data_IF_288533543364
#
_entry.id   IF_288533543364
#
_cell.length_a   1.000
_cell.length_b   1.000
_cell.length_c   1.000
_cell.angle_alpha   90.00
_cell.angle_beta   90.00
_cell.angle_gamma   90.00
#
_symmetry.space_group_name_H-M   'P 1'
#
loop_
_entity.id
_entity.type
_entity.pdbx_description
1 polymer ?
#
# COMPACT_ATOMS: atom_id res chain seq x y z
N UNK A 1 -8.93 22.23 -7.45
CA UNK A 1 -10.12 21.30 -8.44
C UNK A 1 -9.55 20.22 -6.91
N UNK A 2 -10.64 19.19 -6.49
CA UNK A 2 -11.29 18.52 -5.34
C UNK A 2 -10.15 17.23 -6.33
N UNK A 3 -9.35 16.46 -5.10
CA UNK A 3 -8.41 15.24 -5.40
C UNK A 3 -9.44 14.33 -6.47
N UNK A 4 -10.91 14.36 -6.16
CA UNK A 4 -11.23 13.58 -6.59
C UNK A 4 -11.90 13.83 -8.05
N UNK A 5 -11.92 14.93 -8.38
CA UNK A 5 -12.20 15.38 -10.01
C UNK A 5 -10.64 15.14 -10.81
N UNK A 6 -9.86 15.61 -10.13
CA UNK A 6 -8.27 15.09 -10.51
C UNK A 6 -7.89 13.34 -11.03
N UNK A 7 -8.85 12.87 -10.03
CA UNK A 7 -8.61 11.35 -10.08
C UNK A 7 -9.63 10.31 -11.56
N UNK A 8 -10.90 11.34 -11.67
CA UNK A 8 -11.64 11.03 -12.36
C UNK A 8 -10.89 11.51 -13.75
N UNK A 9 -10.26 12.71 -14.03
CA UNK A 9 -9.40 13.20 -15.19
C UNK A 9 -8.27 12.01 -15.77
N UNK A 10 -7.81 11.43 -14.55
CA UNK A 10 -6.62 10.37 -14.79
C UNK A 10 -7.36 8.90 -15.17
N UNK A 11 -8.39 8.48 -14.70
CA UNK A 11 -8.93 7.22 -15.02
C UNK A 11 -9.81 7.61 -16.38
N UNK A 12 -10.23 8.45 -16.91
CA UNK A 12 -10.34 8.90 -18.06
C UNK A 12 -9.61 8.77 -19.07
N UNK A 13 -8.07 9.10 -18.84
CA UNK A 13 -7.15 9.26 -19.78
C UNK A 13 -6.44 8.12 -19.79
N UNK A 14 -6.65 7.22 -18.64
CA UNK A 14 -6.54 5.28 -19.00
C UNK A 14 -7.18 4.54 -19.70
N UNK A 15 -8.72 5.22 -19.52
CA UNK A 15 -9.33 4.57 -20.45
C UNK A 15 -9.66 4.94 -22.02
N UNK A 16 -9.15 6.10 -22.30
CA UNK A 16 -8.83 6.97 -23.48
C UNK A 16 -7.96 6.30 -24.35
N UNK A 17 -7.54 5.27 -23.88
CA UNK A 17 -6.43 4.32 -24.96
C UNK A 17 -5.29 5.32 -25.97
N UNK A 18 -5.61 6.90 -25.78
CA UNK A 18 -4.71 7.38 -26.43
C UNK A 18 -3.27 7.35 -26.38
N UNK A 19 -2.65 6.76 -25.18
CA UNK A 19 -1.01 7.25 -24.80
C UNK A 19 -0.75 5.34 -25.00
N UNK A 20 -1.27 4.27 -25.47
CA UNK A 20 -1.29 3.03 -25.56
C UNK A 20 -0.04 2.91 -27.21
N UNK A 21 1.16 2.64 -26.56
CA UNK A 21 2.78 2.07 -27.58
C UNK A 21 2.70 1.17 -27.26
N UNK A 22 2.64 -0.26 -28.51
CA UNK A 22 3.77 -1.41 -28.04
C UNK A 22 3.10 -2.03 -27.00
N UNK A 23 1.71 -1.71 -26.96
CA UNK A 23 0.66 -2.92 -26.34
C UNK A 23 0.70 -2.26 -24.23
N UNK A 24 1.78 -1.14 -24.46
CA UNK A 24 1.26 -0.50 -23.13
C UNK A 24 0.88 0.84 -23.03
N UNK A 25 -0.08 0.38 -22.13
CA UNK A 25 -0.77 2.53 -21.90
C UNK A 25 0.11 3.16 -21.15
N UNK A 26 0.80 3.88 -21.45
CA UNK A 26 1.05 5.11 -20.77
C UNK A 26 0.65 5.82 -19.82
N UNK A 27 -0.79 5.70 -19.48
CA UNK A 27 -1.57 6.58 -19.04
C UNK A 27 -1.26 5.68 -17.47
N UNK A 28 -1.28 4.62 -17.26
CA UNK A 28 -1.40 3.86 -16.19
C UNK A 28 0.29 3.98 -15.41
N UNK A 29 1.44 4.02 -16.15
CA UNK A 29 2.16 4.09 -15.99
C UNK A 29 2.46 5.89 -15.22
N UNK A 30 2.28 6.71 -15.93
CA UNK A 30 2.13 8.11 -15.56
C UNK A 30 1.40 8.73 -14.43
N UNK A 31 0.50 8.10 -14.03
CA UNK A 31 -0.84 8.15 -12.99
C UNK A 31 -0.32 8.48 -11.97
N UNK A 32 0.09 7.42 -11.25
CA UNK A 32 0.51 8.59 -9.66
C UNK A 32 1.26 9.01 -9.27
N UNK A 33 2.20 10.09 -10.27
CA UNK A 33 2.71 11.40 -11.04
C UNK A 33 1.66 12.27 -11.43
N UNK A 34 0.63 12.10 -11.70
CA UNK A 34 0.06 13.32 -11.85
C UNK A 34 -0.87 13.52 -11.11
N UNK A 35 -1.23 13.23 -9.69
CA UNK A 35 -1.89 13.42 -8.46
C UNK A 35 -1.46 15.10 -8.00
N UNK A 36 0.02 15.34 -8.02
CA UNK A 36 0.67 16.31 -7.31
C UNK A 36 0.53 17.54 -8.52
N UNK A 37 -0.98 18.38 -8.42
CA UNK A 37 -1.01 19.14 -9.82
C UNK A 37 -0.63 20.98 -9.32
N UNK A 38 0.19 20.82 -8.13
CA UNK A 38 1.19 21.91 -7.77
C UNK A 38 2.39 23.00 -9.24
N UNK A 39 2.74 23.80 -8.90
CA UNK A 39 3.36 24.42 -9.91
C UNK A 39 4.85 23.44 -9.48
N UNK A 40 5.34 23.35 -8.29
CA UNK A 40 6.23 23.19 -8.10
C UNK A 40 5.92 21.68 -8.19
N UNK A 41 5.30 20.87 -7.91
CA UNK A 41 4.72 19.31 -8.72
C UNK A 41 4.98 19.07 -10.31
N UNK A 42 4.74 20.16 -10.99
CA UNK A 42 4.96 20.47 -12.36
C UNK A 42 6.74 20.36 -12.67
N UNK A 43 7.31 20.90 -12.00
CA UNK A 43 8.56 21.57 -12.54
C UNK A 43 9.34 20.10 -12.37
N UNK A 44 8.94 19.82 -11.05
CA UNK A 44 9.42 18.00 -10.35
C UNK A 44 9.31 17.50 -11.66
N UNK A 45 8.22 17.45 -12.73
CA UNK A 45 7.67 16.35 -13.25
C UNK A 45 8.74 16.36 -14.44
N UNK A 46 9.16 17.98 -15.08
CA UNK A 46 9.70 18.23 -16.26
C UNK A 46 11.56 17.73 -15.80
N UNK A 47 11.92 18.52 -15.07
CA UNK A 47 13.16 17.72 -14.68
C UNK A 47 13.53 16.59 -14.73
N UNK A 48 12.46 15.65 -13.70
CA UNK A 48 12.67 14.44 -13.94
C UNK A 48 12.24 13.53 -15.04
N UNK A 49 11.51 14.08 -15.73
CA UNK A 49 11.35 13.73 -17.58
C UNK A 49 12.66 13.77 -18.27
N UNK A 50 13.02 15.31 -18.07
CA UNK A 50 14.33 15.43 -18.76
C UNK A 50 15.87 15.20 -18.27
N UNK A 51 15.91 15.10 -17.40
CA UNK A 51 17.55 14.99 -16.59
C UNK A 51 18.00 13.62 -16.08
N UNK A 52 16.50 12.52 -15.19
CA UNK A 52 16.76 11.71 -14.93
C UNK A 52 16.20 10.15 -15.48
N UNK A 53 17.28 9.64 -15.96
CA UNK A 53 17.58 8.39 -16.92
C UNK A 53 17.08 7.34 -15.43
N UNK A 54 17.02 6.22 -16.08
CA UNK A 54 16.78 4.64 -15.63
C UNK A 54 18.12 4.03 -15.30
N UNK A 55 18.36 3.48 -14.45
CA UNK A 55 19.94 2.46 -14.77
C UNK A 55 19.15 1.41 -13.94
N UNK A 56 19.91 0.01 -14.23
CA UNK A 56 19.77 -1.01 -14.41
C UNK A 56 21.00 -1.27 -13.49
N UNK A 57 20.44 -1.95 -11.89
CA UNK A 57 21.46 -2.81 -11.07
C UNK A 57 21.39 -4.72 -11.48
N UNK A 58 22.15 -5.14 -11.82
CA UNK A 58 21.90 -6.35 -11.83
C UNK A 58 22.37 -7.16 -9.96
N UNK A 59 20.78 -7.06 -9.32
CA UNK A 59 20.77 -7.81 -7.89
C UNK A 59 21.69 -8.97 -7.78
N UNK A 60 21.88 -10.33 -9.06
CA UNK A 60 22.45 -11.47 -8.67
C UNK A 60 21.05 -12.46 -8.93
N UNK A 61 21.42 -13.67 -8.87
CA UNK A 61 20.52 -14.89 -9.36
C UNK A 61 21.15 -15.73 -9.94
N UNK A 62 20.06 -16.67 -10.70
CA UNK A 62 20.57 -17.61 -12.00
C UNK A 62 20.50 -16.87 -13.22
N UNK A 63 21.37 -17.33 -13.80
CA UNK A 63 21.23 -15.85 -15.19
C UNK A 63 20.32 -16.08 -16.16
N UNK A 64 20.19 -17.93 -15.98
CA UNK A 64 19.13 -18.85 -17.05
C UNK A 64 17.55 -19.10 -16.26
N UNK A 65 17.71 -18.77 -14.79
CA UNK A 65 16.75 -18.24 -13.88
C UNK A 65 15.06 -17.88 -15.25
N UNK A 66 14.36 -18.36 -15.10
CA UNK A 66 12.90 -18.59 -15.71
C UNK A 66 12.03 -17.35 -15.33
N UNK A 67 12.22 -16.74 -13.91
CA UNK A 67 11.49 -15.79 -13.26
C UNK A 67 12.49 -14.85 -13.29
N UNK A 68 12.18 -13.52 -13.49
CA UNK A 68 12.35 -12.09 -13.55
C UNK A 68 12.05 -11.66 -11.86
N UNK A 69 12.27 -11.13 -10.66
CA UNK A 69 12.17 -10.84 -10.00
C UNK A 69 12.82 -9.03 -10.08
N UNK A 70 11.61 -7.89 -9.88
CA UNK A 70 11.85 -6.72 -10.46
C UNK A 70 11.63 -5.81 -9.07
N UNK A 71 12.20 -4.61 -9.16
CA UNK A 71 12.42 -4.14 -7.60
C UNK A 71 12.76 -2.55 -8.00
N UNK A 72 12.05 -1.40 -7.38
CA UNK A 72 12.74 0.11 -8.01
C UNK A 72 12.56 0.93 -7.05
N UNK A 73 12.14 0.26 -5.54
CA UNK A 73 11.89 1.14 -4.59
C UNK A 73 12.72 1.49 -3.20
N UNK A 74 14.30 0.88 -3.95
CA UNK A 74 15.80 0.67 -2.91
C UNK A 74 15.93 2.23 -2.44
N UNK A 75 15.61 3.15 -3.30
CA UNK A 75 15.81 4.53 -2.96
C UNK A 75 14.95 5.38 -2.21
N UNK A 76 14.07 4.67 -1.51
CA UNK A 76 12.64 4.85 -0.98
C UNK A 76 13.34 4.85 0.74
N UNK A 77 14.32 4.18 0.75
CA UNK A 77 15.43 3.55 1.94
C UNK A 77 14.23 3.03 3.27
N UNK A 78 12.99 2.25 2.64
CA UNK A 78 12.19 1.42 3.63
C UNK A 78 12.68 0.16 3.53
N UNK A 79 13.04 -0.38 4.89
CA UNK A 79 13.43 -2.01 5.25
C UNK A 79 12.38 -2.96 5.17
N UNK A 80 11.11 -2.24 5.43
CA UNK A 80 9.83 -3.07 5.29
C UNK A 80 9.99 -3.41 3.86
N UNK A 81 9.95 -2.50 2.39
CA UNK A 81 9.71 -2.61 1.11
C UNK A 81 11.05 -3.94 0.81
N UNK A 82 12.31 -3.49 1.25
CA UNK A 82 13.69 -3.78 0.97
C UNK A 82 13.11 -5.41 1.21
N UNK A 83 12.57 -5.77 2.33
CA UNK A 83 12.59 -7.19 2.99
C UNK A 83 11.60 -7.95 2.30
N UNK A 84 10.65 -7.39 1.93
CA UNK A 84 10.35 -8.12 1.07
C UNK A 84 10.33 -8.55 -0.45
N UNK A 85 11.09 -7.72 -1.27
CA UNK A 85 12.02 -7.78 -1.99
C UNK A 85 13.04 -9.08 -1.81
N UNK A 86 13.64 -8.94 -0.93
CA UNK A 86 14.87 -10.12 -0.34
C UNK A 86 14.10 -11.22 -0.16
N UNK A 87 12.89 -11.34 0.54
CA UNK A 87 12.09 -12.68 0.96
C UNK A 87 11.76 -13.24 -0.76
N UNK A 88 11.14 -12.67 -1.44
CA UNK A 88 10.66 -12.76 -2.86
C UNK A 88 12.14 -13.75 -3.73
N UNK A 89 13.01 -13.17 -3.42
CA UNK A 89 14.42 -13.47 -3.95
C UNK A 89 14.82 -14.90 -3.20
N UNK A 90 14.67 -14.72 -2.32
CA UNK A 90 14.93 -16.49 -1.47
C UNK A 90 14.17 -17.16 -1.51
N UNK A 91 12.85 -16.95 -1.52
CA UNK A 91 11.67 -17.65 -2.04
C UNK A 91 11.96 -18.34 -3.42
N UNK A 92 12.52 -17.62 -4.32
CA UNK A 92 12.74 -18.18 -5.73
C UNK A 92 13.79 -18.16 -6.09
N UNK A 93 14.66 -18.64 -5.16
CA UNK A 93 16.45 -18.19 -5.34
C UNK A 93 16.74 -19.15 -6.32
N UNK A 94 16.42 -20.57 -6.87
CA UNK A 94 16.63 -21.53 -7.61
C UNK A 94 17.00 -21.33 -8.74
N UNK A 95 15.64 -20.49 -9.04
CA UNK A 95 14.66 -20.50 -10.58
C UNK A 95 14.75 -19.09 -11.20
N UNK A 96 15.44 -18.04 -10.55
CA UNK A 96 15.02 -16.51 -10.94
C UNK A 96 16.25 -15.69 -10.74
N UNK A 97 16.13 -14.65 -11.37
CA UNK A 97 17.01 -13.36 -11.99
C UNK A 97 16.44 -12.37 -10.75
N UNK A 98 17.58 -11.39 -10.14
CA UNK A 98 16.91 -10.37 -9.38
C UNK A 98 17.63 -9.12 -10.33
N UNK A 99 16.77 -8.14 -10.54
CA UNK A 99 17.02 -6.99 -11.00
C UNK A 99 16.55 -5.73 -10.54
N UNK A 100 17.20 -4.83 -9.88
CA UNK A 100 16.82 -3.46 -9.67
C UNK A 100 16.96 -2.28 -10.29
N UNK A 101 16.07 -1.29 -10.30
CA UNK A 101 15.97 -0.37 -11.04
C UNK A 101 16.23 1.17 -10.51
N UNK A 102 17.27 1.92 -10.40
CA UNK A 102 17.59 2.92 -9.94
C UNK A 102 17.43 4.33 -10.84
N UNK A 103 17.61 5.74 -10.17
CA UNK A 103 17.09 6.83 -11.26
C UNK A 103 18.49 7.93 -11.10
N UNK A 104 18.85 8.10 -11.70
CA UNK A 104 20.16 8.45 -12.43
C UNK A 104 20.46 9.62 -12.62
N UNK A 105 21.33 10.80 -12.89
CA UNK A 105 21.44 12.24 -13.54
C UNK A 105 21.59 11.77 -15.31
N UNK A 106 21.33 11.83 -16.10
CA UNK A 106 21.52 11.82 -17.45
C UNK A 106 21.21 12.52 -18.74
N UNK A 107 22.59 13.18 -19.14
CA UNK A 107 22.03 14.17 -20.19
C UNK A 107 21.38 13.74 -21.60
N UNK A 108 21.59 12.13 -21.61
CA UNK A 108 21.62 11.47 -22.94
C UNK A 108 20.02 11.64 -22.55
N UNK A 109 19.33 11.35 -21.67
CA UNK A 109 17.64 11.59 -21.20
C UNK A 109 16.66 12.57 -21.75
N UNK A 110 17.49 13.57 -21.75
CA UNK A 110 16.83 14.69 -22.22
C UNK A 110 16.69 14.72 -24.13
N UNK A 111 17.67 14.06 -24.68
CA UNK A 111 17.55 13.71 -25.90
C UNK A 111 16.95 12.80 -26.00
N UNK A 112 17.29 11.75 -25.91
CA UNK A 112 15.77 10.54 -25.59
C UNK A 112 14.56 11.47 -25.75
N UNK A 113 14.37 11.67 -24.59
CA UNK A 113 12.77 12.06 -24.20
C UNK A 113 12.31 13.22 -25.22
N UNK A 114 13.34 13.92 -25.36
CA UNK A 114 12.53 15.33 -26.90
C UNK A 114 12.48 14.67 -28.10
N UNK A 115 13.43 13.71 -28.63
CA UNK A 115 12.68 12.87 -29.86
C UNK A 115 11.82 12.46 -29.34
N UNK A 116 10.72 11.59 -28.36
CA UNK A 116 9.74 11.07 -28.38
C UNK A 116 8.79 11.99 -27.99
N UNK A 117 8.88 13.03 -27.96
CA UNK A 117 8.01 14.32 -27.49
C UNK A 117 6.88 14.64 -28.23
N UNK A 118 7.09 14.36 -29.73
CA UNK A 118 6.05 15.23 -30.27
C UNK A 118 5.35 13.99 -29.80
N UNK A 119 5.32 12.74 -30.96
CA UNK A 119 4.29 11.29 -30.56
C UNK A 119 3.19 11.33 -29.68
N UNK A 120 4.38 11.77 -28.31
CA UNK A 120 3.53 11.61 -26.94
C UNK A 120 3.23 12.91 -26.83
N UNK A 121 3.04 13.99 -27.18
CA UNK A 121 2.00 14.87 -27.27
C UNK A 121 0.78 14.59 -27.54
N UNK A 122 0.92 14.26 -28.84
CA UNK A 122 -0.24 13.58 -29.74
C UNK A 122 -0.99 12.40 -28.36
N UNK A 123 -0.50 11.49 -28.01
CA UNK A 123 -1.12 10.51 -27.11
C UNK A 123 -1.70 11.39 -25.72
N UNK A 124 -1.27 12.30 -25.06
CA UNK A 124 -2.11 13.04 -23.98
C UNK A 124 -3.34 13.68 -24.67
N UNK A 125 -3.76 13.87 -25.56
CA UNK A 125 -4.69 14.45 -26.24
C UNK A 125 -6.14 13.78 -25.46
N UNK A 126 -6.08 12.51 -24.70
CA UNK A 126 -7.11 11.97 -23.95
C UNK A 126 -7.53 12.66 -22.40
N UNK A 127 -6.32 13.14 -21.75
CA UNK A 127 -6.23 13.55 -20.75
C UNK A 127 -6.46 15.36 -20.86
N UNK A 128 -7.67 15.08 -20.14
CA UNK A 128 -8.59 16.41 -20.11
C UNK A 128 -7.76 17.55 -19.04
N UNK A 129 -6.77 18.07 -19.01
CA UNK A 129 -6.22 18.51 -18.11
C UNK A 129 -5.78 19.84 -18.68
N UNK A 130 -5.30 21.15 -18.03
CA UNK A 130 -4.65 22.16 -18.19
C UNK A 130 -3.46 22.15 -19.44
N UNK A 131 -2.93 23.30 -20.13
CA UNK A 131 -1.61 23.03 -21.16
C UNK A 131 -0.62 22.77 -20.47
N UNK A 132 -0.14 23.30 -19.41
CA UNK A 132 1.12 22.53 -18.87
C UNK A 132 1.14 21.40 -18.31
N UNK A 133 -0.03 20.71 -17.65
CA UNK A 133 -0.58 19.50 -16.97
C UNK A 133 -0.53 18.88 -18.40
N UNK A 134 -0.90 18.60 -19.33
CA UNK A 134 -0.40 17.81 -20.90
C UNK A 134 0.91 18.07 -20.95
N UNK A 135 1.56 19.38 -21.66
CA UNK A 135 3.25 19.26 -21.67
C UNK A 135 3.70 17.67 -20.80
N UNK A 136 3.48 18.30 -19.38
CA UNK A 136 4.20 17.34 -18.29
C UNK A 136 4.01 15.93 -18.72
N UNK A 137 2.43 15.54 -18.64
CA UNK A 137 2.63 14.29 -18.99
C UNK A 137 3.11 13.65 -20.46
N UNK A 138 2.82 14.34 -21.59
CA UNK A 138 3.97 14.02 -22.83
C UNK A 138 5.17 13.75 -22.51
N UNK A 139 6.04 14.95 -21.45
CA UNK A 139 7.35 14.47 -21.23
C UNK A 139 7.76 13.22 -20.02
N UNK A 140 6.70 13.22 -19.26
CA UNK A 140 6.51 11.53 -18.96
C UNK A 140 6.13 10.45 -19.44
N UNK A 141 5.31 10.25 -20.68
CA UNK A 141 5.12 9.66 -21.56
C UNK A 141 6.65 9.50 -22.02
N UNK A 142 7.36 10.40 -22.97
CA UNK A 142 8.11 10.43 -23.72
C UNK A 142 9.69 9.71 -23.14
N UNK A 143 9.49 10.09 -21.80
CA UNK A 143 10.64 9.01 -20.65
C UNK A 143 10.30 8.03 -20.53
N UNK A 144 9.39 7.93 -20.01
CA UNK A 144 8.97 6.00 -20.04
C UNK A 144 8.76 5.45 -21.33
N UNK A 145 8.41 5.88 -22.19
CA UNK A 145 9.29 4.87 -23.67
C UNK A 145 10.23 4.88 -23.70
N UNK A 146 11.12 5.79 -23.15
CA UNK A 146 12.59 5.49 -24.01
C UNK A 146 13.29 4.60 -22.30
N UNK A 147 12.65 4.98 -21.52
CA UNK A 147 12.70 3.56 -20.23
C UNK A 147 12.72 1.84 -20.95
N UNK A 148 11.54 1.87 -21.59
CA UNK A 148 11.25 0.78 -22.10
C UNK A 148 12.33 0.64 -23.19
N UNK A 149 12.25 0.94 -23.78
CA UNK A 149 13.32 0.21 -25.17
C UNK A 149 14.53 0.18 -24.61
N UNK A 150 15.45 1.22 -23.81
CA UNK A 150 16.97 1.48 -23.60
C UNK A 150 16.74 0.81 -22.52
N UNK A 151 15.82 0.44 -21.39
CA UNK A 151 16.62 -0.37 -19.73
C UNK A 151 15.89 -1.50 -19.60
N UNK A 152 14.68 -1.37 -20.84
CA UNK A 152 13.96 -2.86 -19.68
C UNK A 152 13.72 -3.49 -21.01
N UNK A 153 13.58 -3.13 -22.33
CA UNK A 153 13.37 -4.34 -23.71
C UNK A 153 14.46 -5.60 -23.32
N UNK A 154 15.16 -5.58 -22.79
CA UNK A 154 16.20 -6.60 -22.61
C UNK A 154 16.36 -7.33 -21.57
N UNK A 155 15.12 -6.87 -20.28
CA UNK A 155 15.16 -7.89 -19.31
C UNK A 155 14.44 -9.00 -18.98
N UNK A 156 13.34 -8.79 -20.33
CA UNK A 156 12.15 -9.73 -20.06
C UNK A 156 12.46 -10.66 -21.35
N UNK A 157 13.85 -11.29 -21.70
CA UNK A 157 14.42 -11.80 -23.05
C UNK A 157 14.19 -13.15 -22.12
N UNK A 158 14.12 -14.28 -22.57
CA UNK A 158 14.23 -15.66 -21.79
C UNK A 158 13.47 -15.63 -20.89
N UNK A 159 12.32 -15.07 -20.15
CA UNK A 159 12.02 -15.09 -19.60
C UNK A 159 10.22 -15.40 -19.43
N UNK A 160 9.70 -16.42 -18.47
CA UNK A 160 8.53 -16.60 -18.35
C UNK A 160 7.38 -15.88 -17.31
N UNK A 161 7.96 -15.76 -16.36
CA UNK A 161 7.18 -15.08 -15.39
C UNK A 161 7.80 -13.46 -14.68
N UNK A 162 7.44 -12.26 -14.74
CA UNK A 162 7.60 -11.36 -14.03
C UNK A 162 7.11 -11.10 -12.69
N UNK A 163 8.18 -10.97 -11.91
CA UNK A 163 7.55 -10.70 -10.38
C UNK A 163 7.93 -9.01 -9.79
N UNK A 164 6.88 -8.44 -9.68
CA UNK A 164 7.19 -7.09 -9.08
C UNK A 164 6.52 -6.98 -7.81
N UNK A 165 7.13 -5.88 -7.26
CA UNK A 165 6.98 -5.28 -6.11
C UNK A 165 5.99 -5.29 -6.17
N UNK A 166 5.01 -4.13 -6.58
CA UNK A 166 3.66 -3.31 -6.88
C UNK A 166 3.62 -2.77 -8.21
N UNK A 167 2.84 -2.82 -9.01
CA UNK A 167 2.32 -2.38 -10.14
C UNK A 167 1.88 -1.26 -10.11
N UNK A 168 1.77 -0.78 -8.76
CA UNK A 168 0.94 0.06 -8.85
C UNK A 168 2.10 1.73 -9.09
N UNK A 169 3.39 1.47 -8.75
CA UNK A 169 4.50 2.18 -8.93
C UNK A 169 5.12 2.34 -10.81
N UNK A 170 5.46 3.37 -11.46
CA UNK A 170 5.42 3.29 -12.12
C UNK A 170 6.52 2.94 -13.12
N UNK A 171 7.86 2.58 -12.54
CA UNK A 171 8.94 1.73 -13.20
C UNK A 171 8.01 -0.44 -13.07
N UNK A 172 7.45 -0.52 -12.28
CA UNK A 172 7.39 -1.85 -11.91
C UNK A 172 5.78 -2.31 -12.94
N UNK A 173 5.03 -1.11 -13.07
CA UNK A 173 3.48 -1.03 -14.09
C UNK A 173 3.99 -1.01 -15.34
N UNK A 174 5.30 -0.40 -15.91
CA UNK A 174 5.45 -0.30 -17.06
C UNK A 174 6.10 -1.75 -17.65
N UNK A 175 7.04 -2.29 -16.94
CA UNK A 175 7.71 -3.50 -16.98
C UNK A 175 6.75 -4.33 -17.05
N UNK A 176 5.59 -4.82 -15.90
CA UNK A 176 4.08 -5.59 -15.97
C UNK A 176 3.57 -5.44 -17.38
N UNK A 177 3.13 -3.99 -17.98
CA UNK A 177 2.75 -3.75 -19.27
C UNK A 177 3.53 -4.59 -20.81
N UNK A 178 4.90 -4.41 -20.40
CA UNK A 178 5.47 -5.13 -21.32
C UNK A 178 5.41 -6.33 -21.08
N UNK A 179 5.43 -7.30 -20.25
CA UNK A 179 5.98 -8.42 -20.11
C UNK A 179 4.10 -9.45 -20.37
N UNK A 180 3.06 -8.55 -19.93
CA UNK A 180 1.88 -8.71 -20.25
C UNK A 180 1.74 -9.01 -21.65
N UNK A 181 2.03 -8.29 -22.99
CA UNK A 181 2.26 -7.48 -24.09
C UNK A 181 3.24 -9.08 -24.55
N UNK A 182 4.78 -9.14 -24.21
CA UNK A 182 4.98 -10.08 -24.25
C UNK A 182 4.63 -11.77 -24.42
N UNK A 183 3.41 -11.77 -23.36
CA UNK A 183 2.53 -13.03 -23.25
C UNK A 183 3.13 -13.67 -21.47
N UNK A 184 4.02 -13.00 -21.60
CA UNK A 184 4.63 -13.73 -20.01
C UNK A 184 3.36 -13.14 -18.65
N UNK A 185 3.73 -14.54 -17.78
CA UNK A 185 3.23 -14.26 -16.36
C UNK A 185 3.13 -13.24 -15.52
N UNK A 186 2.59 -12.40 -15.54
CA UNK A 186 3.00 -11.52 -14.79
C UNK A 186 2.59 -11.10 -13.32
N UNK A 187 2.96 -11.42 -11.84
CA UNK A 187 3.16 -10.96 -10.63
C UNK A 187 2.80 -10.30 -9.80
N UNK A 188 2.23 -9.60 -8.84
CA UNK A 188 2.78 -8.82 -8.64
C UNK A 188 1.95 -8.53 -6.67
N UNK A 189 3.10 -8.14 -6.10
CA UNK A 189 2.83 -8.06 -4.60
C UNK A 189 2.10 -6.96 -4.12
N UNK A 190 1.91 -6.19 -2.76
CA UNK A 190 1.16 -5.35 -1.85
C UNK A 190 2.50 -4.93 -0.56
N UNK A 191 2.49 -3.70 -0.98
CA UNK A 191 2.95 -3.05 0.30
C UNK A 191 2.53 -2.42 1.44
N UNK A 192 0.75 -2.86 1.38
CA UNK A 192 0.25 -2.35 2.48
C UNK A 192 -1.68 -2.74 2.53
N UNK A 193 -2.30 -2.52 3.77
CA UNK A 193 -3.48 -3.18 3.36
C UNK A 193 -4.12 -1.90 2.56
N UNK A 194 -4.44 -2.22 1.37
CA UNK A 194 -5.36 -1.26 0.39
C UNK A 194 -6.31 -1.14 0.73
N UNK A 195 -7.23 -0.38 0.69
CA UNK A 195 -9.03 0.91 0.54
C UNK A 195 -9.30 0.89 -0.37
N UNK A 196 -10.43 0.95 -0.88
CA UNK A 196 -11.17 1.79 -1.75
C UNK A 196 -10.88 3.07 -1.40
N UNK A 197 -11.21 4.37 -2.07
CA UNK A 197 -11.36 5.35 -1.67
C UNK A 197 -12.22 6.37 -1.72
N UNK A 198 -12.74 7.22 -1.65
CA UNK A 198 -14.20 7.77 -2.33
C UNK A 198 -13.84 9.11 -2.47
N UNK A 199 -15.14 10.14 -2.75
CA UNK A 199 -14.63 11.83 -2.72
C UNK A 199 -14.20 12.19 -1.25
N UNK A 200 -14.13 11.39 -0.10
CA UNK A 200 -14.27 12.14 1.43
C UNK A 200 -12.34 12.15 1.50
N UNK A 201 -11.69 10.55 0.87
CA UNK A 201 -10.74 10.08 1.05
C UNK A 201 -9.44 10.15 -0.04
N UNK A 202 -10.23 10.60 -1.22
CA UNK A 202 -9.50 9.97 -2.28
C UNK A 202 -7.61 10.87 -2.33
N UNK A 203 -6.97 10.02 -2.88
CA UNK A 203 -5.11 10.24 -2.71
C UNK A 203 -5.15 8.93 -3.84
N UNK A 204 -3.55 9.25 -3.85
CA UNK A 204 -2.49 8.81 -4.90
C UNK A 204 -2.68 6.95 -3.98
N UNK A 205 -3.23 6.59 -3.64
CA UNK A 205 -3.28 5.24 -3.01
C UNK A 205 -4.41 4.75 -3.92
N UNK A 206 -5.28 5.50 -4.57
CA UNK A 206 -6.40 4.64 -5.46
C UNK A 206 -5.81 3.98 -6.32
N UNK A 207 -4.62 4.45 -6.94
CA UNK A 207 -3.78 3.79 -8.13
C UNK A 207 -3.13 2.40 -7.26
N UNK A 208 -3.39 1.87 -6.54
CA UNK A 208 -3.28 0.18 -5.68
C UNK A 208 -4.19 -0.28 -6.42
N UNK A 209 -5.28 0.09 -6.84
CA UNK A 209 -6.55 -0.90 -7.24
C UNK A 209 -6.33 -0.33 -8.92
N UNK A 210 -6.65 0.93 -9.47
CA UNK A 210 -6.41 1.43 -10.69
C UNK A 210 -5.05 1.03 -11.69
N UNK A 211 -3.95 0.89 -11.08
CA UNK A 211 -3.31 0.27 -11.85
C UNK A 211 -2.72 -1.17 -11.60
N UNK A 212 -3.68 -2.07 -11.13
CA UNK A 212 -3.67 -3.00 -10.96
C UNK A 212 -3.38 -4.16 -12.69
N UNK A 213 -2.20 -4.46 -13.04
CA UNK A 213 -2.38 -4.65 -14.62
C UNK A 213 -1.45 -6.06 -14.21
N UNK A 214 -0.85 -6.45 -13.44
CA UNK A 214 -0.85 -8.17 -13.30
C UNK A 214 -1.60 -9.10 -13.52
N UNK A 215 -1.10 -10.26 -14.32
CA UNK A 215 -2.07 -11.66 -14.25
C UNK A 215 -2.52 -11.72 -13.04
N UNK A 216 -1.80 -11.54 -12.06
CA UNK A 216 -2.13 -12.22 -10.62
C UNK A 216 -1.34 -11.34 -9.40
N UNK A 217 -2.18 -10.92 -8.34
CA UNK A 217 -1.85 -10.61 -7.49
C UNK A 217 -1.33 -11.35 -5.81
N UNK A 218 -0.27 -11.04 -5.14
CA UNK A 218 -0.46 -11.75 -3.79
C UNK A 218 -0.80 -11.20 -2.60
N UNK A 219 -1.95 -12.20 -2.38
CA UNK A 219 -2.94 -10.82 -1.34
C UNK A 219 -2.37 -11.54 -0.03
N UNK A 220 -2.29 -10.44 1.25
CA UNK A 220 -2.46 -10.57 2.23
C UNK A 220 -3.25 -11.94 3.26
N UNK A 221 -5.06 -11.51 2.79
CA UNK A 221 -6.08 -12.29 3.13
C UNK A 221 -6.89 -12.17 2.30
N UNK A 222 -7.87 -12.67 2.87
CA UNK A 222 -9.35 -12.54 2.14
C UNK A 222 -9.78 -11.11 2.25
N UNK A 223 -9.38 -10.28 3.29
CA UNK A 223 -9.29 -8.73 3.37
C UNK A 223 -9.86 -8.13 2.11
N UNK A 224 -7.99 -8.29 1.58
CA UNK A 224 -7.55 -7.59 0.28
C UNK A 224 -8.43 -8.61 -1.06
N UNK A 225 -8.36 -9.45 -0.81
CA UNK A 225 -9.38 -10.35 -2.28
C UNK A 225 -10.15 -9.45 -2.22
N UNK A 226 -11.69 -9.15 -0.98
CA UNK A 226 -12.59 -8.71 -1.09
C UNK A 226 -12.65 -7.42 -1.28
N UNK A 227 -11.42 -6.43 -1.21
CA UNK A 227 -11.49 -5.24 -1.32
C UNK A 227 -11.43 -4.85 -2.90
N UNK A 228 -9.99 -5.59 -3.81
CA UNK A 228 -10.15 -5.62 -5.17
C UNK A 228 -11.37 -6.64 -6.28
N UNK A 229 -12.01 -7.58 -5.47
CA UNK A 229 -12.97 -7.85 -5.96
C UNK A 229 -14.16 -6.76 -6.31
N UNK A 230 -14.73 -5.95 -5.11
CA UNK A 230 -15.51 -5.30 -5.03
C UNK A 230 -15.31 -3.71 -5.95
N UNK A 231 -14.06 -3.44 -6.16
CA UNK A 231 -13.43 -3.33 -7.41
C UNK A 231 -13.68 -3.27 -8.71
N UNK A 232 -13.88 -4.45 -9.13
CA UNK A 232 -14.30 -5.72 -10.30
C UNK A 232 -13.40 -6.02 -11.15
N UNK A 233 -12.63 -6.57 -9.98
CA UNK A 233 -11.41 -7.76 -10.05
C UNK A 233 -11.40 -8.89 -10.00
N UNK A 234 -11.22 -9.72 -10.47
CA UNK A 234 -11.67 -10.84 -11.02
C UNK A 234 -11.16 -11.60 -9.88
N UNK A 235 -11.92 -12.57 -8.98
CA UNK A 235 -11.28 -13.42 -7.60
C UNK A 235 -10.00 -14.33 -8.42
N UNK A 236 -9.86 -14.34 -9.10
CA UNK A 236 -8.85 -15.78 -9.77
C UNK A 236 -7.63 -14.74 -10.13
N UNK A 237 -7.55 -13.63 -10.34
CA UNK A 237 -6.64 -13.12 -10.24
C UNK A 237 -5.92 -12.86 -8.89
N UNK A 238 -6.38 -12.91 -7.97
CA UNK A 238 -6.33 -12.61 -6.38
C UNK A 238 -5.65 -13.91 -5.62
N UNK A 239 -4.67 -14.26 -4.60
CA UNK A 239 -4.28 -15.32 -4.55
C UNK A 239 -3.82 -15.11 -3.44
N UNK A 240 -4.46 -15.09 -2.18
CA UNK A 240 -4.03 -15.46 -1.05
C UNK A 240 -2.66 -16.29 -0.55
N UNK A 241 -1.85 -15.21 -0.05
CA UNK A 241 -0.30 -16.02 0.24
C UNK A 241 0.37 -15.24 1.57
N UNK A 242 -0.53 -14.50 2.54
CA UNK A 242 0.12 -14.06 3.44
C UNK A 242 0.88 -12.61 3.34
N UNK A 243 1.28 -11.94 4.48
CA UNK A 243 1.79 -10.40 4.05
C UNK A 243 3.32 -11.36 4.37
N UNK A 244 4.17 -10.65 3.51
CA UNK A 244 5.46 -10.88 3.65
C UNK A 244 6.18 -9.81 4.45
N UNK A 245 6.26 -10.39 5.81
CA UNK A 245 6.90 -9.40 6.85
C UNK A 245 7.84 -9.94 7.60
N UNK A 246 8.94 -9.23 8.02
CA UNK A 246 9.46 -9.78 9.37
C UNK A 246 8.48 -9.69 10.47
N UNK A 247 8.22 -10.91 10.79
CA UNK A 247 7.31 -10.83 12.27
C UNK A 247 8.58 -10.70 13.61
N UNK A 248 9.65 -11.47 13.20
CA UNK A 248 10.37 -11.37 13.98
C UNK A 248 11.17 -9.64 14.99
N UNK A 249 10.93 -9.10 14.11
CA UNK A 249 11.03 -7.39 14.72
C UNK A 249 9.75 -7.19 15.78
N UNK A 250 8.89 -7.93 15.42
CA UNK A 250 7.24 -7.84 16.02
C UNK A 250 7.85 -8.60 17.49
N UNK A 251 8.90 -8.78 18.44
CA UNK A 251 8.27 -9.31 19.67
C UNK A 251 7.41 -8.57 20.64
N UNK A 252 6.63 -8.77 20.75
CA UNK A 252 5.11 -8.36 21.39
C UNK A 252 5.00 -8.98 22.77
N UNK A 253 4.49 -8.40 23.79
CA UNK A 253 4.13 -8.66 25.22
C UNK A 253 3.24 -9.91 24.79
N UNK A 254 3.68 -10.96 25.90
CA UNK A 254 2.70 -11.93 25.86
C UNK A 254 1.46 -11.12 26.67
N UNK A 255 0.34 -11.76 26.19
CA UNK A 255 -1.24 -11.05 26.12
C UNK A 255 -1.49 -11.64 27.66
N UNK A 256 -1.08 -12.40 28.59
CA UNK A 256 -1.13 -13.10 29.73
C UNK A 256 -0.41 -11.58 31.17
N UNK A 257 -0.63 -10.64 30.72
CA UNK A 257 -0.21 -9.67 31.95
C UNK A 257 -1.29 -9.57 32.51
N UNK A 258 -1.16 -8.75 34.09
CA UNK A 258 -1.85 -8.32 34.84
C UNK A 258 -2.67 -7.15 34.09
N UNK A 259 -4.08 -7.06 34.15
CA UNK A 259 -5.10 -5.86 34.18
C UNK A 259 -4.29 -4.42 34.42
N UNK A 260 -3.83 -3.84 33.50
CA UNK A 260 -2.97 -2.42 33.67
C UNK A 260 -3.70 -1.07 33.89
N UNK A 261 -5.28 -1.27 33.65
CA UNK A 261 -6.44 -0.40 33.94
C UNK A 261 -5.74 0.93 32.80
N UNK A 262 -5.40 0.91 31.43
CA UNK A 262 -5.36 1.37 30.85
C UNK A 262 -5.19 1.09 29.43
N UNK A 263 -6.01 1.98 28.26
CA UNK A 263 -5.97 1.26 27.11
C UNK A 263 -5.40 1.99 26.27
N UNK A 264 -5.03 2.09 24.90
CA UNK A 264 -4.14 2.44 24.52
C UNK A 264 -5.45 3.03 23.41
N UNK A 265 -5.10 4.86 22.47
CA UNK A 265 -5.65 5.10 21.24
C UNK A 265 -4.67 5.45 20.26
N UNK A 266 -4.91 4.78 19.49
CA UNK A 266 -4.52 4.80 18.12
C UNK A 266 -4.49 6.06 17.07
N UNK A 267 -3.85 6.98 16.91
CA UNK A 267 -4.33 8.18 15.94
C UNK A 267 -3.58 7.59 14.62
N UNK A 268 -4.68 8.20 13.68
CA UNK A 268 -4.20 7.93 12.12
C UNK A 268 -2.88 9.36 11.26
N UNK A 269 -2.65 8.86 10.43
CA UNK A 269 -1.44 10.53 9.93
C UNK A 269 -2.99 11.71 10.06
N UNK A 270 -1.89 12.80 9.21
CA UNK A 270 -2.70 14.02 9.54
C UNK A 270 -3.83 14.44 8.43
N UNK A 271 -3.91 12.88 7.55
CA UNK A 271 -5.19 13.26 6.68
C UNK A 271 -6.24 12.91 7.59
N UNK A 272 -5.97 12.34 8.49
CA UNK A 272 -7.18 11.33 9.69
C UNK A 272 -7.65 13.04 10.60
N UNK A 273 -7.07 13.75 10.68
CA UNK A 273 -7.48 14.88 11.84
C UNK A 273 -8.69 14.90 12.44
N UNK A 274 -9.56 15.06 11.58
CA UNK A 274 -11.39 14.55 12.12
C UNK A 274 -11.49 13.66 13.52
N UNK A 275 -10.90 12.16 12.46
CA UNK A 275 -11.17 10.87 13.07
C UNK A 275 -10.56 10.67 14.26
N UNK A 276 -9.02 11.68 14.33
CA UNK A 276 -8.20 11.76 15.26
C UNK A 276 -8.63 12.20 16.38
N UNK A 277 -9.63 13.01 16.12
CA UNK A 277 -10.36 14.10 17.69
C UNK A 277 -11.87 13.28 17.77
N UNK A 278 -12.31 12.78 16.83
CA UNK A 278 -13.63 11.50 17.47
C UNK A 278 -12.87 10.23 17.99
N UNK A 279 -11.72 9.75 17.71
CA UNK A 279 -11.06 8.96 18.39
C UNK A 279 -10.75 9.63 19.96
N UNK A 280 -10.10 10.53 19.92
CA UNK A 280 -9.84 11.16 21.64
C UNK A 280 -11.34 11.03 22.39
N UNK A 281 -12.22 12.05 21.30
CA UNK A 281 -13.71 12.08 22.53
C UNK A 281 -14.31 10.56 22.49
N UNK A 282 -14.16 9.77 22.15
CA UNK A 282 -14.40 8.38 21.93
C UNK A 282 -13.73 7.67 23.35
N UNK A 283 -12.34 8.09 23.50
CA UNK A 283 -11.53 7.54 24.60
C UNK A 283 -11.64 7.84 25.95
N UNK A 284 -12.04 9.10 25.98
CA UNK A 284 -12.56 10.10 27.25
C UNK A 284 -13.83 9.18 27.64
N UNK A 285 -15.13 8.93 26.43
CA UNK A 285 -15.82 8.18 27.38
C UNK A 285 -16.05 7.27 27.62
N UNK A 286 -15.26 6.20 26.75
CA UNK A 286 -14.68 4.89 27.18
C UNK A 286 -13.67 4.50 28.52
N UNK A 287 -12.86 5.56 28.70
CA UNK A 287 -12.57 5.41 30.04
C UNK A 287 -13.38 6.13 30.95
N UNK A 288 -14.19 7.09 31.34
CA UNK A 288 -14.59 7.44 32.47
C UNK A 288 -15.98 6.27 32.32
N UNK A 289 -16.35 5.65 31.63
CA UNK A 289 -17.91 4.59 31.55
C UNK A 289 -17.32 3.39 32.27
N UNK A 290 -15.88 3.08 31.67
CA UNK A 290 -15.00 1.69 31.88
C UNK A 290 -14.27 1.71 33.66
N UNK A 291 -14.10 2.78 33.83
CA UNK A 291 -12.78 3.22 34.96
C UNK A 291 -11.56 2.99 34.76
N UNK A 292 -11.24 3.53 33.37
CA UNK A 292 -10.06 3.15 32.82
C UNK A 292 -9.05 4.88 32.31
N UNK A 293 -8.15 4.58 32.65
CA UNK A 293 -6.87 5.70 32.05
C UNK A 293 -6.46 5.01 29.98
N UNK A 294 -5.94 6.45 29.70
CA UNK A 294 -5.65 6.03 28.22
C UNK A 294 -4.39 6.49 27.53
N UNK A 295 -3.71 5.62 27.26
CA UNK A 295 -2.66 6.13 26.54
C UNK A 295 -3.00 6.49 24.97
N UNK A 296 -2.21 7.78 24.26
CA UNK A 296 -2.33 8.41 23.51
C UNK A 296 -1.32 8.28 22.08
N UNK A 297 -0.94 6.67 21.01
CA UNK A 297 0.00 6.70 20.67
C UNK A 297 -0.15 7.39 18.99
N UNK A 298 0.88 8.53 18.63
CA UNK A 298 0.64 9.02 17.61
C UNK A 298 1.46 8.55 16.29
N UNK A 299 0.67 8.60 15.08
CA UNK A 299 1.77 9.08 13.74
C UNK A 299 3.00 9.49 14.17
N UNK A 300 4.09 8.46 13.50
CA UNK A 300 5.57 8.94 13.66
C UNK A 300 5.91 10.69 12.97
N UNK A 301 4.68 11.28 12.06
CA UNK A 301 4.95 12.81 11.48
C UNK A 301 3.70 13.39 12.11
N UNK A 302 2.88 13.18 13.31
CA UNK A 302 2.13 14.35 13.87
C UNK A 302 2.69 15.23 14.88
N UNK A 303 1.97 16.08 15.51
CA UNK A 303 2.99 16.77 16.14
C UNK A 303 2.13 16.36 17.68
N UNK A 304 2.56 15.90 18.64
CA UNK A 304 2.22 16.01 20.19
C UNK A 304 1.35 16.95 20.48
N UNK A 305 2.13 18.39 20.49
CA UNK A 305 1.14 19.17 20.73
C UNK A 305 -0.14 19.78 20.48
N UNK A 306 -0.78 19.02 19.03
CA UNK A 306 -1.78 19.59 18.44
C UNK A 306 -2.83 19.19 18.79
N UNK A 307 -2.41 17.47 19.69
CA UNK A 307 -3.66 17.02 20.41
C UNK A 307 -3.56 16.88 21.80
N UNK A 308 -2.52 17.24 22.37
CA UNK A 308 -2.12 17.18 23.73
C UNK A 308 -3.31 18.43 24.70
N UNK A 309 -3.39 19.78 23.89
CA UNK A 309 -4.86 20.31 24.11
C UNK A 309 -6.70 19.91 23.97
N UNK A 310 -6.52 18.54 23.54
CA UNK A 310 -7.78 17.71 23.50
C UNK A 310 -7.72 17.36 24.43
N UNK A 311 -6.74 16.45 25.70
CA UNK A 311 -7.25 15.02 26.40
C UNK A 311 -7.67 15.69 27.62
N UNK A 312 -8.18 15.22 28.61
CA UNK A 312 -8.24 15.35 30.20
C UNK A 312 -7.50 14.73 31.14
N UNK A 313 -8.25 14.90 32.28
CA UNK A 313 -7.38 14.20 33.35
C UNK A 313 -7.38 12.71 33.01
N UNK A 314 -8.58 11.64 32.74
CA UNK A 314 -8.34 10.13 32.32
C UNK A 314 -7.15 10.13 31.45
N UNK A 315 -5.92 10.82 30.40
CA UNK A 315 -5.24 10.57 30.15
C UNK A 315 -3.97 9.85 30.62
N UNK A 316 -3.12 9.03 30.14
CA UNK A 316 -2.12 8.46 30.79
C UNK A 316 -0.66 9.04 30.40
N UNK A 317 -0.63 9.02 29.10
CA UNK A 317 0.61 8.62 28.38
C UNK A 317 0.43 9.53 26.43
N UNK A 318 1.27 10.41 26.46
CA UNK A 318 0.99 10.60 24.64
C UNK A 318 2.40 10.73 23.91
N UNK A 319 2.73 10.16 22.93
CA UNK A 319 3.94 10.26 22.40
C UNK A 319 3.96 9.27 20.79
N UNK A 320 4.93 9.10 20.28
CA UNK A 320 5.40 8.71 19.69
C UNK A 320 6.38 7.44 19.93
N UNK A 321 5.24 6.47 20.11
CA UNK A 321 5.68 4.56 20.65
C UNK A 321 5.47 3.45 19.29
N UNK A 322 6.86 2.67 19.37
CA UNK A 322 7.18 1.57 18.63
C UNK A 322 5.70 0.43 18.81
N UNK A 323 5.25 -0.62 18.01
CA UNK A 323 4.39 -1.16 18.40
C UNK A 323 4.51 -2.26 19.95
N UNK A 324 5.30 -2.82 19.74
CA UNK A 324 6.02 -3.38 21.54
C UNK A 324 6.43 -2.57 22.57
N UNK A 325 6.86 -1.18 22.54
CA UNK A 325 6.35 -1.13 23.85
C UNK A 325 5.12 0.22 23.99
N UNK A 326 4.71 0.15 22.88
CA UNK A 326 3.16 0.44 22.87
C UNK A 326 2.09 -0.46 23.87
N UNK A 327 1.96 -1.34 23.04
CA UNK A 327 1.29 -2.89 23.80
C UNK A 327 1.89 -3.42 25.26
N UNK A 328 3.22 -3.01 25.52
CA UNK A 328 3.28 -3.47 26.87
C UNK A 328 3.04 -2.50 28.20
N UNK A 329 1.96 -1.71 27.27
CA UNK A 329 1.53 -0.56 28.14
C UNK A 329 0.20 -0.38 28.58
N UNK A 330 -0.58 -1.08 27.84
CA UNK A 330 -2.07 -1.54 27.47
C UNK A 330 -2.36 -2.62 27.61
N UNK A 331 -3.99 -2.59 27.92
CA UNK A 331 -4.62 -3.58 27.96
C UNK A 331 -5.21 -4.13 26.64
N UNK A 332 -5.69 -3.02 26.02
CA UNK A 332 -6.46 -3.24 24.51
C UNK A 332 -5.85 -1.69 23.78
N UNK A 333 -6.62 -2.31 22.69
CA UNK A 333 -6.46 -0.68 21.43
C UNK A 333 -7.80 -0.46 20.94
N UNK A 334 -7.69 0.94 21.10
CA UNK A 334 -9.32 1.70 20.34
C UNK A 334 -7.93 1.91 19.21
N UNK A 335 -8.44 2.17 18.03
CA UNK A 335 -8.10 2.71 17.14
C UNK A 335 -8.74 2.87 15.68
N UNK A 336 -8.52 2.94 14.47
CA UNK A 336 -9.75 3.28 13.51
C UNK A 336 -9.10 3.33 12.25
N UNK A 337 -8.48 3.24 10.43
CA UNK A 337 -7.74 2.62 9.73
C UNK A 337 -6.44 2.78 9.75
N UNK A 338 -5.66 2.45 10.69
CA UNK A 338 -4.32 2.19 10.44
C UNK A 338 -3.82 0.86 10.37
N UNK A 339 -2.56 0.48 9.73
CA UNK A 339 -1.78 -0.89 9.13
C UNK A 339 -1.69 -1.53 10.57
N UNK A 340 -1.06 -1.02 11.61
CA UNK A 340 -1.02 -1.57 12.56
C UNK A 340 -1.70 -2.12 13.63
N UNK A 341 -3.47 -1.46 13.45
CA UNK A 341 -4.30 -2.70 13.80
C UNK A 341 -4.17 -4.43 12.89
N UNK A 342 -3.55 -4.57 11.98
CA UNK A 342 -3.56 -5.91 11.63
C UNK A 342 -2.48 -6.48 12.27
N UNK A 343 -1.10 -5.71 12.85
CA UNK A 343 0.10 -5.74 13.39
C UNK A 343 -0.81 -6.32 14.86
N UNK A 344 -1.94 -5.77 15.55
CA UNK A 344 -2.03 -5.55 16.76
C UNK A 344 -2.97 -7.06 16.64
N UNK A 345 -3.67 -7.69 15.68
CA UNK A 345 -5.17 -8.76 15.89
C UNK A 345 -3.92 -9.90 15.12
N UNK A 346 -2.64 -9.97 14.74
CA UNK A 346 -1.69 -10.81 14.44
C UNK A 346 -1.44 -11.14 15.87
N UNK A 347 -0.93 -10.50 16.92
CA UNK A 347 -0.56 -10.69 18.06
C UNK A 347 -1.41 -11.09 18.92
N UNK A 348 -2.55 -11.27 18.40
CA UNK A 348 -3.96 -11.64 19.42
C UNK A 348 -3.82 -10.71 20.57
N UNK A 349 -3.77 -9.34 20.25
CA UNK A 349 -3.95 -8.06 21.15
C UNK A 349 -5.45 -7.72 20.85
N UNK A 350 -6.41 -7.17 22.09
CA UNK A 350 -7.65 -6.53 21.88
C UNK A 350 -7.48 -5.54 21.22
N UNK A 351 -8.20 -5.26 20.19
CA UNK A 351 -8.20 -4.17 19.45
C UNK A 351 -10.15 -3.80 18.75
N UNK A 352 -10.73 -2.42 19.53
CA UNK A 352 -11.70 -2.28 18.61
C UNK A 352 -11.11 -0.58 17.61
N UNK A 353 -12.28 -0.70 16.84
CA UNK A 353 -12.37 0.15 15.93
C UNK A 353 -13.40 0.90 15.98
N UNK A 354 -12.92 2.29 16.12
CA UNK A 354 -14.50 3.32 16.02
C UNK A 354 -14.81 3.65 14.72
N UNK A 355 -15.95 3.72 13.79
CA UNK A 355 -16.38 3.86 13.04
C UNK A 355 -16.99 5.42 13.08
N UNK A 356 -16.58 6.45 12.99
CA UNK A 356 -17.06 7.62 12.60
C UNK A 356 -17.75 7.79 11.85
N UNK A 357 -17.90 7.10 10.91
CA UNK A 357 -18.97 7.36 9.38
C UNK A 357 -17.78 7.62 8.55
N UNK A 358 -16.39 7.69 8.69
CA UNK A 358 -15.54 8.12 7.72
C UNK A 358 -14.29 6.58 7.39
N UNK A 359 -15.05 5.38 8.39
CA UNK A 359 -13.76 4.42 8.66
C UNK A 359 -14.05 3.82 7.25
N UNK A 360 -12.97 3.14 6.55
CA UNK A 360 -12.94 2.56 5.26
C UNK A 360 -13.29 0.86 5.21
N UNK A 361 -14.61 0.85 4.32
CA UNK A 361 -14.82 -0.52 4.55
C UNK A 361 -13.90 -1.87 4.52
N UNK A 362 -13.12 -1.84 4.52
CA UNK A 362 -11.87 -2.63 4.48
C UNK A 362 -11.75 -2.88 6.07
N UNK A 363 -12.71 -2.02 6.97
CA UNK A 363 -12.08 -2.04 8.34
C UNK A 363 -13.71 -2.10 8.84
N UNK A 364 -14.78 -1.88 8.08
CA UNK A 364 -16.23 -2.23 8.89
C UNK A 364 -16.30 -3.58 8.77
N UNK A 365 -16.01 -3.89 9.95
CA UNK A 365 -16.02 -5.17 9.98
C UNK A 365 -16.63 -5.80 11.31
N UNK A 366 -17.70 -6.32 10.95
CA UNK A 366 -18.48 -7.14 12.59
C UNK A 366 -17.26 -7.67 13.47
N UNK A 367 -18.09 -7.53 14.55
CA UNK A 367 -16.43 -7.85 15.82
C UNK A 367 -15.39 -6.70 15.60
N UNK A 368 -15.31 -6.53 15.19
CA UNK A 368 -13.95 -5.19 15.00
C UNK A 368 -14.48 -4.05 15.11
N UNK A 369 -15.57 -3.48 14.13
CA UNK A 369 -15.63 -1.61 13.96
C UNK A 369 -17.13 -1.35 14.82
N UNK A 370 -17.42 -0.38 15.22
CA UNK A 370 -18.52 -0.11 16.42
C UNK A 370 -18.95 1.28 16.06
N UNK A 371 -20.09 1.58 15.78
CA UNK A 371 -20.61 2.83 15.13
C UNK A 371 -20.14 4.39 16.17
N UNK A 372 -20.17 3.40 17.47
CA UNK A 372 -20.40 4.71 18.50
C UNK A 372 -19.83 4.19 19.86
N UNK A 373 -18.93 5.34 20.86
CA UNK A 373 -18.22 4.67 22.15
C UNK A 373 -18.86 4.25 22.68
N UNK A 374 -20.37 4.40 22.88
CA UNK A 374 -21.09 3.25 23.42
C UNK A 374 -20.99 1.78 23.00
N UNK A 375 -21.05 1.65 22.14
CA UNK A 375 -20.97 0.27 21.58
C UNK A 375 -19.47 -0.60 21.65
N UNK A 376 -18.47 0.60 21.60
CA UNK A 376 -17.49 0.39 21.76
C UNK A 376 -17.06 -0.32 23.12
N UNK A 377 -17.71 0.59 24.44
CA UNK A 377 -17.70 -0.04 25.69
C UNK A 377 -18.36 -0.97 25.93
N UNK A 378 -19.16 -1.23 25.68
CA UNK A 378 -20.34 -2.71 25.00
C UNK A 378 -19.42 -3.95 25.48
N UNK A 379 -18.95 -3.64 23.94
CA UNK A 379 -18.08 -4.78 23.33
C UNK A 379 -17.12 -5.47 24.04
N UNK A 380 -16.22 -3.93 24.93
CA UNK A 380 -15.26 -4.66 25.75
C UNK A 380 -15.89 -5.25 26.83
N UNK A 381 -17.10 -4.93 27.39
CA UNK A 381 -17.54 -5.68 28.55
C UNK A 381 -17.84 -6.64 28.13
N UNK A 382 -18.33 -7.04 27.13
CA UNK A 382 -18.38 -8.61 26.58
C UNK A 382 -17.48 -9.29 26.36
N UNK A 383 -16.39 -9.14 25.83
CA UNK A 383 -15.29 -9.57 25.77
C UNK A 383 -14.27 -9.63 26.98
N UNK A 384 -14.13 -8.90 28.27
CA UNK A 384 -13.86 -9.23 29.40
C UNK A 384 -14.95 -10.13 30.30
N UNK A 385 -15.90 -10.21 29.64
CA UNK A 385 -16.86 -11.43 30.50
C UNK A 385 -16.29 -12.86 29.95
N UNK A 386 -16.38 -12.79 28.06
CA UNK A 386 -16.00 -14.25 27.39
C UNK A 386 -14.43 -13.93 26.81
N UNK A 387 -13.69 -13.77 27.53
CA UNK A 387 -12.12 -13.66 26.72
C UNK A 387 -11.78 -14.72 25.71
N UNK A 388 -12.24 -16.35 25.92
CA UNK A 388 -12.18 -17.13 25.30
C UNK A 388 -12.82 -16.90 23.55
N UNK A 389 -13.89 -16.40 24.24
CA UNK A 389 -14.60 -16.11 22.36
C UNK A 389 -14.12 -14.72 22.20
N UNK A 390 -13.88 -14.07 22.79
CA UNK A 390 -12.90 -12.50 22.29
C UNK A 390 -11.57 -13.12 21.16
N UNK A 391 -11.24 -13.96 22.43
CA UNK A 391 -9.64 -14.09 21.58
C UNK A 391 -9.75 -14.65 20.26
N UNK A 392 -10.48 -15.90 19.99
CA UNK A 392 -11.31 -16.85 18.86
C UNK A 392 -11.67 -15.54 17.58
N UNK A 393 -12.51 -14.76 18.22
CA UNK A 393 -12.84 -13.96 17.28
C UNK A 393 -11.42 -13.18 16.96
N UNK A 394 -10.90 -12.56 17.64
CA UNK A 394 -9.98 -12.20 17.01
C UNK A 394 -8.57 -12.71 16.04
N UNK A 395 -8.42 -14.15 16.05
CA UNK A 395 -7.71 -14.74 15.79
C UNK A 395 -8.17 -14.72 14.30
N UNK A 396 -9.61 -15.19 13.93
CA UNK A 396 -10.32 -15.52 12.96
C UNK A 396 -9.84 -14.08 12.25
N UNK A 397 -10.54 -12.87 12.58
CA UNK A 397 -9.97 -11.28 12.01
C UNK A 397 -8.38 -11.06 11.51
N UNK A 398 -7.45 -12.07 12.34
CA UNK A 398 -5.95 -12.23 11.98
C UNK A 398 -6.06 -12.40 11.08
N UNK A 399 -6.15 -13.80 10.92
CA UNK A 399 -6.28 -14.72 9.65
C UNK A 399 -6.87 -14.08 8.16
N UNK A 400 -8.08 -13.30 8.47
CA UNK A 400 -8.58 -12.66 7.59
C UNK A 400 -8.51 -11.67 6.95
N UNK A 401 -7.50 -11.09 7.53
CA UNK A 401 -6.56 -10.01 7.08
C UNK A 401 -4.92 -10.53 6.32
N UNK A 402 -4.64 -11.57 7.04
CA UNK A 402 -3.36 -12.25 6.71
C UNK A 402 -3.76 -13.37 7.22
N UNK A 403 -3.67 -14.40 6.12
CA UNK A 403 -3.32 -15.40 6.05
C UNK A 403 -1.97 -16.05 5.37
N UNK A 404 -0.78 -16.04 6.44
CA UNK A 404 0.37 -16.69 5.86
C UNK A 404 0.95 -18.60 5.93
N UNK A 405 0.14 -18.60 5.81
CA UNK A 405 0.00 -20.01 6.54
C UNK A 405 0.46 -20.90 5.27
N UNK A 406 1.75 -21.37 4.87
CA UNK A 406 2.19 -21.84 3.90
C UNK A 406 2.92 -21.09 2.37
N UNK A 407 3.16 -19.74 3.40
CA UNK A 407 3.79 -18.83 2.42
C UNK A 407 4.48 -18.80 1.39
N UNK A 408 5.78 -19.14 1.71
CA UNK A 408 6.40 -19.94 0.75
C UNK A 408 6.34 -20.52 -0.35
N UNK A 409 5.51 -21.52 -0.12
CA UNK A 409 4.82 -22.69 -0.99
C UNK A 409 3.78 -22.10 -1.47
N UNK A 410 2.39 -21.46 -1.53
CA UNK A 410 1.72 -20.56 -2.08
C UNK A 410 2.40 -19.63 -2.98
N UNK A 411 3.47 -18.87 -2.48
CA UNK A 411 4.25 -17.79 -3.59
C UNK A 411 4.54 -19.09 -4.81
N UNK A 412 5.28 -19.91 -4.30
CA UNK A 412 6.16 -20.45 -5.66
C UNK A 412 4.50 -21.26 -6.44
N UNK A 413 3.76 -21.60 -5.93
CA UNK A 413 2.90 -22.12 -6.56
C UNK A 413 2.31 -21.34 -7.45
N UNK A 414 2.04 -20.02 -7.27
CA UNK A 414 1.35 -19.22 -7.76
C UNK A 414 2.41 -18.53 -9.11
N UNK A 415 4.01 -18.49 -8.93
CA UNK A 415 4.65 -18.13 -10.03
C UNK A 415 5.21 -19.42 -10.79
N UNK A 416 5.44 -20.31 -10.42
CA UNK A 416 5.85 -21.70 -10.75
C UNK A 416 4.50 -23.16 -11.59
N UNK A 417 3.64 -22.25 -10.99
CA UNK A 417 2.40 -23.37 -11.64
C UNK A 417 1.33 -23.04 -12.50
N UNK A 418 1.48 -21.35 -12.55
CA UNK A 418 0.60 -20.23 -13.37
C UNK A 418 0.33 -20.79 -14.79
N UNK A 419 0.16 -21.75 -15.13
CA UNK A 419 0.51 -21.84 -16.58
C UNK A 419 -0.79 -22.96 -16.65
N UNK A 420 -1.87 -23.60 -16.45
CA UNK A 420 -2.82 -24.37 -16.34
C UNK A 420 -4.06 -23.48 -17.38
#
# INVERSE_FOLDING_TARGET
MSSFSNYKKIQEFKQSGTAIFEGVNYAYVISPRLYDVSFAGLIKKIIFSLFIGTRIEDGGGVPEGRVLIFYSCRNKSRADYDYIANRLREILRDCSVFVESGECFSLMQVWRTLVKLPSSFSAVKGYRAGIWQRIAAALLVAKYRTTARYAFASLLQDRDCLVTFCDAQAPENLLTQMANAAGLLSVTNQHGQYRLLDERNMSADAEAYANFVSRRMLCWGEATQNEFTSYGISPGRLVVTGWIKNWDCVELPSAAADPKGVFGVMLNADSGKESNVALIDAAKFVAGNLGLRYLVRLHPWSDPKEYQKLLDDLYDDIGHFDLATYLSKVDFSLAHMTGAVIEILHAGFPVYLLDDGRLARAFQIEGLSYLNPHAVAAAIVEDRSAPTHARHRFQKLARWYNDDRDQASRIRQVILCGGE
#
